data_IF_849400398920
#
_entry.id   IF_849400398920
#
_cell.length_a   1.000
_cell.length_b   1.000
_cell.length_c   1.000
_cell.angle_alpha   90.00
_cell.angle_beta   90.00
_cell.angle_gamma   90.00
#
_symmetry.space_group_name_H-M   'P 1'
#
loop_
_entity.id
_entity.type
_entity.pdbx_description
1 polymer ?
#
# COMPACT_ATOMS: atom_id res chain seq x y z
N UNK A 1 -15.24 26.62 2.26
CA UNK A 1 -15.01 25.32 2.37
C UNK A 1 -15.99 24.62 1.64
N UNK A 2 -16.66 24.91 0.69
CA UNK A 2 -18.28 24.24 0.30
C UNK A 2 -17.66 23.36 -1.10
N UNK A 3 -16.47 24.29 -2.27
CA UNK A 3 -16.03 24.07 -3.07
C UNK A 3 -15.37 22.52 -3.36
N UNK A 4 -14.08 22.13 -2.34
CA UNK A 4 -13.80 20.97 -1.83
C UNK A 4 -14.35 19.75 -1.46
N UNK A 5 -15.79 19.96 -1.33
CA UNK A 5 -16.54 19.33 -0.48
C UNK A 5 -16.99 18.67 -2.17
N UNK A 6 -17.88 19.35 -3.01
CA UNK A 6 -18.47 19.41 -3.96
C UNK A 6 -17.20 18.80 -5.37
N UNK A 7 -16.37 19.43 -4.95
CA UNK A 7 -15.33 18.18 -5.88
C UNK A 7 -14.75 17.04 -5.46
N UNK A 8 -15.10 16.51 -4.12
CA UNK A 8 -14.67 15.41 -3.86
C UNK A 8 -16.02 14.87 -4.06
N UNK A 9 -17.04 14.94 -4.04
CA UNK A 9 -18.54 14.41 -4.19
C UNK A 9 -18.48 14.04 -6.05
N UNK A 10 -18.07 14.81 -6.88
CA UNK A 10 -17.98 14.92 -8.20
C UNK A 10 -17.09 13.43 -8.67
N UNK A 11 -15.79 13.56 -7.92
CA UNK A 11 -14.73 12.51 -8.35
C UNK A 11 -15.41 11.59 -7.29
N UNK A 12 -16.00 11.34 -6.37
CA UNK A 12 -16.54 10.07 -5.62
C UNK A 12 -17.53 9.70 -6.79
N UNK A 13 -18.62 10.23 -7.49
CA UNK A 13 -19.86 9.72 -8.38
C UNK A 13 -18.61 9.19 -9.99
N UNK A 14 -17.50 9.92 -10.15
CA UNK A 14 -17.27 9.31 -11.63
C UNK A 14 -15.89 8.37 -10.66
N UNK A 15 -15.68 7.80 -9.87
CA UNK A 15 -14.90 6.47 -9.36
C UNK A 15 -16.45 5.46 -9.51
N UNK A 16 -17.55 5.99 -8.72
CA UNK A 16 -18.60 4.84 -8.46
C UNK A 16 -19.28 4.67 -9.97
N UNK A 17 -19.23 5.09 -10.91
CA UNK A 17 -19.72 4.86 -12.42
C UNK A 17 -18.65 4.00 -12.94
N UNK A 18 -17.35 4.76 -12.56
CA UNK A 18 -16.22 3.92 -13.40
C UNK A 18 -15.96 2.36 -12.81
N UNK A 19 -16.43 2.43 -11.24
CA UNK A 19 -16.50 1.31 -10.49
C UNK A 19 -17.96 0.18 -11.10
N UNK A 20 -18.86 0.69 -11.01
CA UNK A 20 -20.52 -0.33 -11.38
C UNK A 20 -19.95 -0.41 -13.14
N UNK A 21 -19.43 0.32 -14.10
CA UNK A 21 -19.26 -0.35 -15.39
C UNK A 21 -17.97 -1.54 -15.64
N UNK A 22 -16.99 -1.93 -14.56
CA UNK A 22 -16.48 -2.72 -14.37
C UNK A 22 -17.07 -4.27 -14.05
N UNK A 23 -18.00 -4.47 -12.70
CA UNK A 23 -19.01 -5.44 -12.72
C UNK A 23 -19.56 -6.00 -13.72
N UNK A 24 -20.45 -4.26 -14.71
CA UNK A 24 -21.42 -4.78 -15.63
C UNK A 24 -20.70 -5.62 -16.89
N UNK A 25 -19.33 -5.55 -17.40
CA UNK A 25 -18.61 -5.38 -18.55
C UNK A 25 -18.85 -6.75 -18.97
N UNK A 26 -19.75 -7.97 -18.31
CA UNK A 26 -19.96 -9.17 -18.87
C UNK A 26 -21.51 -8.95 -18.66
N UNK A 27 -22.29 -8.66 -17.40
CA UNK A 27 -23.34 -9.47 -17.45
C UNK A 27 -24.31 -8.39 -17.80
N UNK A 28 -24.14 -7.18 -18.69
CA UNK A 28 -24.77 -6.21 -18.97
C UNK A 28 -23.54 -4.88 -20.07
N UNK A 29 -23.12 -5.52 -21.18
CA UNK A 29 -21.73 -4.69 -21.59
C UNK A 29 -22.39 -3.90 -22.33
N UNK A 30 -23.03 -3.16 -22.72
CA UNK A 30 -23.80 -1.84 -23.28
C UNK A 30 -23.94 -0.25 -22.46
N UNK A 31 -24.03 -0.99 -20.86
CA UNK A 31 -24.53 -0.69 -19.76
C UNK A 31 -22.95 -0.14 -19.36
N UNK A 32 -22.37 -1.14 -19.33
CA UNK A 32 -20.75 -0.88 -19.08
C UNK A 32 -19.97 0.17 -19.72
N UNK A 33 -20.49 -0.07 -21.49
CA UNK A 33 -20.12 1.14 -21.81
C UNK A 33 -20.66 2.47 -21.40
N UNK A 34 -21.80 3.13 -21.27
CA UNK A 34 -22.51 4.19 -20.52
C UNK A 34 -21.84 4.67 -19.06
N UNK A 35 -21.98 3.45 -18.10
CA UNK A 35 -20.91 4.37 -16.39
C UNK A 35 -19.92 4.42 -16.87
N UNK A 36 -18.76 3.84 -18.22
CA UNK A 36 -17.52 4.41 -18.50
C UNK A 36 -17.36 5.87 -19.22
N UNK A 37 -18.17 6.01 -20.07
CA UNK A 37 -18.57 7.28 -20.83
C UNK A 37 -19.03 8.64 -20.01
N UNK A 38 -19.88 8.35 -19.07
CA UNK A 38 -20.07 8.87 -17.82
C UNK A 38 -19.33 9.17 -16.95
N UNK A 39 -18.22 8.58 -16.72
CA UNK A 39 -17.38 8.65 -15.87
C UNK A 39 -16.00 9.31 -16.15
N UNK A 40 -16.04 9.27 -17.77
CA UNK A 40 -14.99 10.05 -18.23
C UNK A 40 -15.24 11.41 -18.70
N UNK A 41 -16.63 11.08 -18.40
CA UNK A 41 -17.27 13.04 -18.97
C UNK A 41 -17.11 13.48 -17.79
N UNK A 42 -17.20 13.30 -16.74
CA UNK A 42 -17.37 13.84 -14.99
C UNK A 42 -15.79 14.04 -14.60
N UNK A 43 -15.18 13.43 -15.39
CA UNK A 43 -13.80 13.26 -14.62
C UNK A 43 -13.14 14.24 -15.48
N UNK A 44 -13.65 14.70 -17.41
CA UNK A 44 -12.68 15.55 -17.79
C UNK A 44 -13.80 17.01 -17.06
N UNK A 45 -14.17 16.83 -16.58
CA UNK A 45 -15.05 18.26 -16.21
C UNK A 45 -16.12 18.74 -16.86
N UNK A 46 -16.66 17.58 -18.16
CA UNK A 46 -18.18 18.12 -18.96
C UNK A 46 -18.98 18.42 -18.27
N UNK A 47 -20.16 18.63 -18.78
CA UNK A 47 -21.79 18.54 -18.54
C UNK A 47 -22.23 17.62 -18.63
N UNK A 48 -22.30 16.81 -17.89
CA UNK A 48 -23.32 15.83 -18.00
C UNK A 48 -24.87 16.22 -18.15
N UNK A 49 -25.50 16.79 -18.93
CA UNK A 49 -26.62 17.30 -19.56
C UNK A 49 -27.65 15.87 -19.80
N UNK A 50 -29.08 16.15 -19.33
CA UNK A 50 -29.63 14.81 -20.32
C UNK A 50 -29.41 14.64 -21.85
N UNK A 51 -29.42 15.99 -22.61
CA UNK A 51 -28.82 15.77 -23.89
C UNK A 51 -27.83 14.87 -24.36
N UNK A 52 -26.88 14.60 -23.51
CA UNK A 52 -25.51 13.68 -23.94
C UNK A 52 -26.41 12.13 -23.53
N UNK A 53 -27.49 12.32 -22.88
CA UNK A 53 -27.81 10.90 -22.49
C UNK A 53 -29.29 10.83 -23.90
N UNK A 54 -29.21 11.13 -25.41
CA UNK A 54 -30.35 11.09 -26.10
C UNK A 54 -31.19 9.16 -25.82
N UNK A 55 -29.83 8.56 -25.34
CA UNK A 55 -30.27 7.54 -24.96
C UNK A 55 -31.00 6.44 -23.92
N UNK A 56 -32.44 6.95 -23.49
CA UNK A 56 -33.32 5.50 -23.20
C UNK A 56 -32.57 4.65 -22.00
N UNK A 57 -32.79 4.94 -20.57
CA UNK A 57 -32.48 4.29 -19.66
C UNK A 57 -33.69 4.66 -18.64
N UNK A 58 -34.76 3.92 -18.75
CA UNK A 58 -35.80 4.34 -17.89
C UNK A 58 -35.57 4.42 -16.59
N UNK A 59 -36.54 4.69 -15.66
CA UNK A 59 -36.02 4.49 -14.14
C UNK A 59 -36.54 2.82 -13.93
N UNK A 60 -36.78 2.04 -15.01
CA UNK A 60 -37.07 0.88 -14.76
C UNK A 60 -35.80 0.13 -14.75
N UNK A 61 -35.49 0.43 -15.92
CA UNK A 61 -34.01 -0.27 -16.11
C UNK A 61 -32.64 0.23 -15.43
N UNK A 62 -33.22 1.62 -14.84
CA UNK A 62 -32.16 1.87 -13.35
C UNK A 62 -31.57 1.35 -12.29
N UNK A 63 -33.79 0.39 -11.57
CA UNK A 63 -33.54 0.16 -10.90
C UNK A 63 -33.21 -1.79 -11.05
N UNK A 64 -33.69 -2.22 -11.67
CA UNK A 64 -32.84 -3.46 -12.65
C UNK A 64 -31.83 -3.60 -12.44
N UNK A 65 -30.63 -2.43 -12.86
CA UNK A 65 -29.20 -2.42 -13.38
C UNK A 65 -29.05 -2.22 -11.58
N UNK A 66 -29.37 -1.36 -10.79
CA UNK A 66 -28.95 -1.04 -9.52
C UNK A 66 -29.46 -2.91 -8.71
N UNK A 67 -30.37 -3.66 -9.00
CA UNK A 67 -30.52 -4.66 -8.49
C UNK A 67 -29.22 -5.69 -8.93
N UNK A 68 -29.06 -6.02 -10.08
CA UNK A 68 -27.83 -6.46 -10.66
C UNK A 68 -26.29 -6.29 -10.41
N UNK A 69 -26.33 -5.08 -9.97
CA UNK A 69 -24.98 -4.49 -8.95
C UNK A 69 -24.62 -5.27 -7.80
N UNK A 70 -25.70 -5.06 -7.38
CA UNK A 70 -26.28 -6.03 -5.35
C UNK A 70 -26.01 -7.52 -5.46
N UNK A 71 -26.88 -8.07 -6.62
CA UNK A 71 -26.65 -9.51 -6.80
C UNK A 71 -24.88 -9.66 -7.02
N UNK A 72 -24.25 -8.69 -7.90
CA UNK A 72 -22.82 -9.24 -8.28
C UNK A 72 -22.05 -8.72 -7.25
N UNK A 73 -22.09 -7.19 -6.43
CA UNK A 73 -21.44 -7.45 -4.87
C UNK A 73 -21.92 -8.73 -3.75
N UNK A 74 -23.17 -9.27 -3.54
CA UNK A 74 -23.55 -10.67 -2.99
C UNK A 74 -23.07 -11.61 -3.36
N UNK A 75 -22.84 -12.39 -4.85
CA UNK A 75 -21.81 -13.52 -5.13
C UNK A 75 -19.96 -12.91 -4.92
N UNK A 76 -19.98 -11.98 -5.00
CA UNK A 76 -18.33 -11.63 -4.80
C UNK A 76 -18.53 -11.40 -2.75
N UNK A 77 -18.93 -11.26 -2.54
CA UNK A 77 -18.86 -11.55 -1.51
C UNK A 77 -18.77 -12.50 -0.48
N UNK A 78 -20.02 -13.67 -0.86
CA UNK A 78 -20.03 -14.96 -0.82
C UNK A 78 -18.71 -15.53 -1.34
N UNK A 79 -18.23 -15.37 -2.80
CA UNK A 79 -16.94 -15.87 -2.88
C UNK A 79 -15.49 -15.48 -2.13
N UNK A 80 -15.77 -14.34 -1.48
CA UNK A 80 -14.65 -13.90 -0.38
C UNK A 80 -14.53 -14.56 0.99
N UNK A 81 -15.98 -14.80 1.30
CA UNK A 81 -16.40 -15.30 2.68
C UNK A 81 -15.72 -17.00 2.16
N UNK A 82 -15.47 -18.00 1.27
CA UNK A 82 -16.05 -19.18 0.92
C UNK A 82 -14.41 -19.18 0.59
N UNK A 83 -13.46 -18.30 -0.38
CA UNK A 83 -11.95 -17.98 -0.01
C UNK A 83 -11.41 -18.29 1.51
N UNK A 84 -12.35 -17.54 2.18
CA UNK A 84 -11.07 -17.15 3.70
C UNK A 84 -11.59 -18.30 4.96
N UNK A 85 -12.73 -18.90 4.18
CA UNK A 85 -13.27 -20.78 4.81
C UNK A 85 -12.24 -21.21 4.42
N UNK A 86 -11.62 -21.49 2.78
CA UNK A 86 -10.96 -22.72 2.36
C UNK A 86 -9.39 -22.29 3.09
N UNK A 87 -8.52 -21.23 3.22
CA UNK A 87 -7.73 -20.67 3.89
C UNK A 87 -7.25 -21.69 5.47
N UNK A 88 -8.53 -21.50 5.84
CA UNK A 88 -8.70 -22.13 7.30
C UNK A 88 -8.33 -23.85 7.04
N UNK A 89 -8.40 -24.00 6.08
CA UNK A 89 -8.35 -25.77 5.88
C UNK A 89 -7.04 -26.21 5.06
N UNK A 90 -5.72 -25.25 5.37
CA UNK A 90 -4.67 -25.32 4.76
C UNK A 90 -3.68 -25.60 5.99
N UNK A 91 -2.93 -27.12 5.74
CA UNK A 91 -2.13 -27.46 6.64
C UNK A 91 -0.80 -27.40 6.54
N UNK A 92 0.03 -26.30 5.33
CA UNK A 92 0.76 -25.95 5.12
C UNK A 92 1.05 -24.56 5.53
N UNK A 93 1.03 -23.86 6.71
CA UNK A 93 1.48 -22.30 7.16
C UNK A 93 2.30 -21.47 6.16
N UNK A 94 3.37 -22.09 5.75
CA UNK A 94 3.73 -20.85 4.28
C UNK A 94 2.71 -21.06 3.14
N UNK A 95 2.04 -21.80 2.84
CA UNK A 95 0.87 -21.69 1.64
C UNK A 95 -0.20 -21.16 1.75
N UNK A 96 -0.63 -21.33 3.00
CA UNK A 96 -1.34 -20.57 3.88
C UNK A 96 -1.10 -19.26 3.89
N UNK A 97 -0.11 -18.68 4.21
CA UNK A 97 0.66 -16.96 4.35
C UNK A 97 0.46 -16.38 2.89
N UNK A 98 0.84 -17.06 2.10
CA UNK A 98 1.08 -17.36 0.56
C UNK A 98 -0.25 -16.84 -0.14
N UNK A 99 -1.18 -17.80 0.28
CA UNK A 99 -3.01 -17.54 -0.08
C UNK A 99 -3.81 -16.83 0.60
N UNK A 100 -3.16 -16.29 1.79
CA UNK A 100 -3.70 -14.90 2.53
C UNK A 100 -3.79 -13.29 1.75
N UNK A 101 -2.18 -13.80 0.90
CA UNK A 101 -1.53 -12.14 0.89
C UNK A 101 -2.45 -12.36 -0.52
N UNK A 102 -2.59 -13.48 -1.77
CA UNK A 102 -3.59 -13.50 -2.91
C UNK A 102 -4.58 -13.14 -2.86
N UNK A 103 -5.83 -13.57 -1.51
CA UNK A 103 -7.10 -12.89 -1.21
C UNK A 103 -7.22 -11.55 -0.44
N UNK A 104 -6.08 -11.26 0.10
CA UNK A 104 -5.83 -9.63 0.23
C UNK A 104 -5.89 -9.20 -0.83
N UNK A 105 -5.03 -9.42 -2.33
CA UNK A 105 -4.84 -8.60 -3.39
C UNK A 105 -6.16 -8.71 -4.02
N UNK A 106 -6.86 -9.85 -4.59
CA UNK A 106 -8.12 -9.83 -4.74
C UNK A 106 -9.31 -9.13 -4.28
N UNK A 107 -9.32 -8.90 -2.81
CA UNK A 107 -10.31 -7.82 -2.05
C UNK A 107 -9.30 -6.41 -2.02
N UNK A 108 -8.15 -5.89 -2.53
CA UNK A 108 -8.11 -4.69 -2.53
C UNK A 108 -8.32 -4.80 -3.59
N UNK A 109 -8.03 -5.13 -5.26
CA UNK A 109 -8.40 -4.76 -6.13
C UNK A 109 -10.35 -4.63 -5.88
N UNK A 110 -10.96 -5.17 -5.43
CA UNK A 110 -12.18 -5.19 -5.37
C UNK A 110 -12.94 -4.40 -4.64
N UNK A 111 -12.09 -3.80 -4.00
CA UNK A 111 -12.83 -2.79 -2.61
C UNK A 111 -13.45 -1.60 -3.29
N UNK A 112 -12.86 -0.95 -4.76
CA UNK A 112 -14.02 0.64 -4.67
C UNK A 112 -15.08 0.31 -5.28
N UNK A 113 -15.18 -0.95 -6.01
CA UNK A 113 -16.65 -2.03 -6.75
C UNK A 113 -17.66 -2.15 -5.55
N UNK A 114 -17.22 -2.94 -4.54
CA UNK A 114 -17.82 -3.15 -3.36
C UNK A 114 -18.64 -2.26 -2.06
N UNK A 115 -18.58 -1.03 -2.27
CA UNK A 115 -19.46 -0.13 -1.89
C UNK A 115 -19.25 0.00 -0.27
N UNK A 116 -17.91 -1.24 0.48
CA UNK A 116 -17.84 -1.45 2.17
C UNK A 116 -16.68 -0.98 2.45
N UNK A 117 -17.02 -0.29 3.48
CA UNK A 117 -15.93 0.86 4.55
C UNK A 117 -14.77 -0.30 4.92
N UNK A 118 -15.47 -1.88 5.31
CA UNK A 118 -13.99 -2.45 5.86
C UNK A 118 -13.50 -3.11 4.49
N UNK A 119 -13.41 -3.02 3.33
CA UNK A 119 -12.48 -3.54 2.36
C UNK A 119 -11.69 -2.29 1.96
N UNK A 120 -12.08 -0.75 2.03
CA UNK A 120 -10.83 0.19 2.53
C UNK A 120 -9.67 0.06 2.78
N UNK A 121 -9.40 -0.56 4.23
CA UNK A 121 -8.21 -1.07 4.63
C UNK A 121 -7.23 -2.08 4.10
N UNK A 122 -7.94 -2.94 3.23
CA UNK A 122 -7.10 -3.53 2.12
C UNK A 122 -6.67 -2.74 0.86
N UNK A 123 -7.04 -1.70 1.00
CA UNK A 123 -6.47 -0.87 -0.19
C UNK A 123 -5.32 0.07 0.54
N UNK A 124 -5.84 0.74 1.81
CA UNK A 124 -4.47 1.18 2.39
C UNK A 124 -3.04 0.29 2.53
N UNK A 125 -2.25 0.81 2.56
CA UNK A 125 -0.82 0.36 3.16
C UNK A 125 -1.00 -0.27 5.09
N UNK A 126 -0.26 -0.98 4.85
CA UNK A 126 0.31 -1.06 6.84
C UNK A 126 1.32 -0.27 6.93
N UNK A 127 1.27 0.08 8.59
CA UNK A 127 2.58 0.74 8.92
C UNK A 127 3.91 0.40 8.43
N UNK A 128 4.61 1.37 8.29
CA UNK A 128 6.28 1.61 7.22
C UNK A 128 6.99 0.50 8.29
N UNK A 129 7.55 -0.41 7.11
CA UNK A 129 8.19 -1.52 8.04
C UNK A 129 7.45 -2.58 8.73
N UNK A 130 5.93 -3.17 8.87
CA UNK A 130 5.91 -4.04 9.35
C UNK A 130 5.69 -5.13 8.07
N UNK A 131 5.90 -6.14 8.66
CA UNK A 131 6.15 -7.13 7.10
C UNK A 131 6.30 -6.81 6.24
N UNK A 132 7.63 -6.15 5.92
CA UNK A 132 8.48 -5.46 4.97
C UNK A 132 9.47 -6.03 5.18
N UNK A 133 9.62 -7.01 4.14
CA UNK A 133 10.65 -7.72 3.61
C UNK A 133 11.81 -7.50 2.66
N UNK A 134 12.63 -8.55 1.85
CA UNK A 134 13.38 -8.25 0.71
C UNK A 134 12.76 -8.65 -0.45
N UNK A 135 12.57 -7.86 -1.66
CA UNK A 135 12.53 -8.43 -2.93
C UNK A 135 13.23 -8.53 -3.74
N UNK A 136 13.51 -9.96 -3.86
CA UNK A 136 14.59 -10.53 -4.85
C UNK A 136 14.03 -10.40 -6.23
N UNK A 137 14.97 -9.97 -7.10
CA UNK A 137 15.07 -9.96 -8.52
C UNK A 137 16.04 -10.89 -9.63
N UNK A 138 17.15 -10.77 -8.76
CA UNK A 138 18.51 -10.99 -9.54
C UNK A 138 18.80 -12.66 -8.87
N UNK A 139 19.34 -13.38 -9.55
CA UNK A 139 19.55 -14.82 -8.81
C UNK A 139 20.86 -14.53 -7.42
N UNK A 140 21.51 -13.35 -7.59
CA UNK A 140 22.56 -12.77 -6.28
C UNK A 140 21.55 -12.72 -5.39
N UNK A 141 20.56 -11.52 -5.69
CA UNK A 141 19.91 -10.98 -5.13
C UNK A 141 18.93 -12.16 -3.90
N UNK A 142 18.17 -13.46 -4.45
CA UNK A 142 17.76 -14.17 -4.23
C UNK A 142 18.36 -15.37 -3.18
N UNK A 143 19.91 -15.09 -3.41
CA UNK A 143 20.91 -15.68 -2.48
C UNK A 143 21.15 -15.00 -1.25
N UNK A 144 20.89 -13.97 -1.15
CA UNK A 144 21.44 -12.94 -0.10
C UNK A 144 19.50 -13.13 0.38
N UNK A 145 18.73 -12.94 0.03
CA UNK A 145 17.36 -13.00 0.55
C UNK A 145 16.87 -14.84 1.35
N UNK A 146 17.66 -15.56 0.86
CA UNK A 146 17.98 -17.16 1.41
C UNK A 146 18.46 -17.08 2.40
N UNK A 147 19.75 -16.51 2.51
CA UNK A 147 20.16 -16.21 4.47
C UNK A 147 19.81 -15.45 5.08
N UNK A 148 18.73 -14.33 4.53
CA UNK A 148 18.05 -13.44 5.27
C UNK A 148 16.96 -14.44 6.17
N UNK A 149 15.97 -14.82 4.91
CA UNK A 149 14.93 -16.06 5.62
C UNK A 149 15.80 -17.15 6.14
N UNK A 150 16.67 -17.64 5.64
CA UNK A 150 17.26 -18.47 6.85
C UNK A 150 17.26 -17.89 8.47
N UNK A 151 17.90 -16.97 8.64
CA UNK A 151 17.95 -15.86 9.91
C UNK A 151 16.59 -15.67 10.76
N UNK A 152 15.46 -15.12 9.56
CA UNK A 152 14.37 -15.15 9.91
C UNK A 152 13.59 -16.25 10.83
N UNK A 153 13.66 -17.19 10.18
CA UNK A 153 13.04 -18.49 10.75
C UNK A 153 13.65 -18.82 12.00
N UNK A 154 14.99 -18.44 12.38
CA UNK A 154 15.50 -18.79 13.17
C UNK A 154 14.98 -17.90 14.85
N UNK A 155 14.84 -16.69 14.16
CA UNK A 155 14.08 -15.61 14.83
C UNK A 155 12.60 -16.03 15.02
N UNK A 156 12.25 -16.31 14.51
CA UNK A 156 9.96 -16.78 14.81
C UNK A 156 10.29 -17.90 15.43
N UNK A 157 11.66 -19.18 15.33
CA UNK A 157 11.58 -20.01 16.16
C UNK A 157 11.80 -19.63 17.43
N UNK A 158 12.74 -18.87 18.11
CA UNK A 158 12.92 -18.11 19.25
C UNK A 158 11.87 -17.53 19.95
N UNK A 159 11.19 -16.50 18.88
CA UNK A 159 9.17 -16.13 19.49
C UNK A 159 8.53 -17.18 19.16
N UNK A 160 8.69 -18.04 18.86
CA UNK A 160 7.30 -19.15 19.39
C UNK A 160 6.17 -19.24 18.24
N UNK A 161 6.78 -18.19 17.11
CA UNK A 161 5.78 -17.91 15.90
C UNK A 161 6.11 -19.48 14.34
N UNK A 162 5.29 -19.76 13.88
CA UNK A 162 5.52 -20.64 12.52
C UNK A 162 6.42 -20.27 11.66
N UNK A 163 7.92 -20.51 11.77
CA UNK A 163 9.15 -20.28 11.01
C UNK A 163 8.90 -20.02 9.17
N UNK A 164 7.63 -21.02 8.91
CA UNK A 164 7.87 -21.36 7.64
C UNK A 164 6.60 -20.01 6.91
N UNK A 165 5.71 -19.98 8.10
CA UNK A 165 4.97 -18.63 7.42
C UNK A 165 5.34 -16.84 8.16
N UNK A 166 5.80 -17.23 9.14
CA UNK A 166 6.81 -16.10 9.36
C UNK A 166 7.76 -15.19 7.98
N UNK A 167 8.42 -16.29 7.23
CA UNK A 167 9.31 -16.31 5.95
C UNK A 167 8.27 -15.75 4.91
N UNK A 168 7.11 -15.96 4.68
CA UNK A 168 6.29 -15.95 3.90
C UNK A 168 4.95 -14.62 4.54
N UNK A 169 5.41 -14.26 5.32
CA UNK A 169 4.75 -12.59 6.17
C UNK A 169 5.44 -11.75 5.24
N UNK A 170 6.72 -12.18 5.19
CA UNK A 170 7.59 -10.79 4.35
C UNK A 170 8.20 -11.21 3.09
N UNK A 171 7.29 -12.48 2.35
CA UNK A 171 8.09 -12.58 0.80
C UNK A 171 7.98 -11.61 -0.60
N UNK A 172 6.89 -11.02 0.01
CA UNK A 172 6.61 -9.63 -0.85
C UNK A 172 7.11 -8.38 -0.29
N UNK A 173 7.04 -7.24 -1.12
CA UNK A 173 6.55 -5.87 -0.34
C UNK A 173 5.80 -5.73 0.50
N UNK A 174 5.47 -4.52 1.63
CA UNK A 174 4.66 -4.23 2.27
C UNK A 174 3.31 -4.42 2.18
N UNK A 175 2.54 -5.12 3.10
CA UNK A 175 1.39 -5.79 2.71
C UNK A 175 -0.04 -4.05 2.69
N UNK A 176 -1.46 -4.64 2.46
CA UNK A 176 -2.07 -3.59 2.83
C UNK A 176 -2.72 -3.77 4.67
N UNK A 177 -2.90 -2.72 5.15
CA UNK A 177 -3.15 -2.57 6.69
C UNK A 177 -4.38 -3.98 7.09
N UNK A 178 -5.35 -4.05 6.53
CA UNK A 178 -6.12 -5.20 6.72
C UNK A 178 -5.07 -6.87 6.72
N UNK A 179 -4.35 -6.74 5.37
CA UNK A 179 -3.94 -8.01 5.71
C UNK A 179 -2.17 -8.27 6.71
N UNK A 180 -1.88 -6.97 7.21
CA UNK A 180 -1.07 -6.98 8.21
C UNK A 180 -1.34 -7.24 9.32
N UNK A 181 -3.00 -6.64 9.66
CA UNK A 181 -3.55 -7.03 11.11
C UNK A 181 -3.87 -8.82 11.00
N UNK A 182 -4.18 -9.48 10.10
CA UNK A 182 -4.71 -11.30 10.17
C UNK A 182 -3.06 -11.49 10.37
N UNK A 183 -2.18 -11.21 9.89
CA UNK A 183 -0.55 -12.02 9.95
C UNK A 183 -0.63 -11.42 11.50
N UNK A 184 -0.70 -10.59 12.45
CA UNK A 184 -0.61 -10.15 13.82
C UNK A 184 -1.32 -10.79 14.31
N UNK A 185 -2.60 -11.55 13.89
CA UNK A 185 -3.51 -12.14 14.65
C UNK A 185 -3.36 -13.84 14.39
N UNK A 186 -2.87 -13.97 13.05
CA UNK A 186 -2.21 -15.26 13.23
C UNK A 186 -0.97 -15.88 14.26
N UNK A 187 0.11 -14.73 14.37
CA UNK A 187 1.35 -14.85 14.79
C UNK A 187 0.96 -14.94 16.27
N UNK A 188 -0.27 -13.88 16.78
CA UNK A 188 -1.02 -14.24 18.33
C UNK A 188 -1.30 -15.63 18.94
N UNK A 189 -2.21 -16.35 17.80
CA UNK A 189 -2.27 -17.45 18.04
C UNK A 189 -1.32 -18.82 17.85
N UNK A 190 -0.33 -18.23 16.82
CA UNK A 190 0.60 -19.24 16.93
C UNK A 190 1.94 -19.12 18.44
N UNK A 191 1.52 -18.09 18.62
CA UNK A 191 2.43 -17.86 20.02
C UNK A 191 1.77 -18.35 21.29
N UNK A 192 0.13 -18.29 21.08
CA UNK A 192 -0.21 -18.57 22.64
C UNK A 192 -0.48 -20.39 22.21
N UNK A 193 -0.10 -20.97 21.05
CA UNK A 193 -0.32 -22.13 20.94
C UNK A 193 0.90 -22.62 21.85
N UNK A 194 2.00 -21.88 20.77
CA UNK A 194 3.36 -22.81 21.02
C UNK A 194 3.75 -22.63 22.89
N UNK A 195 3.31 -21.43 23.32
CA UNK A 195 3.13 -21.61 24.55
C UNK A 195 2.62 -22.66 25.42
N UNK A 196 1.32 -23.16 24.96
CA UNK A 196 0.26 -23.65 25.51
C UNK A 196 1.22 -24.82 25.22
N UNK A 197 2.18 -25.81 24.23
CA UNK A 197 2.16 -26.80 23.97
C UNK A 197 3.67 -27.17 25.08
N UNK A 198 4.36 -25.78 25.14
CA UNK A 198 5.52 -25.93 26.15
C UNK A 198 5.14 -26.00 27.77
N UNK A 199 4.03 -25.75 28.36
CA UNK A 199 3.44 -25.28 29.36
C UNK A 199 4.07 -24.14 30.33
N UNK A 200 4.07 -23.29 29.38
CA UNK A 200 4.27 -22.14 29.66
C UNK A 200 3.38 -20.94 30.55
N UNK A 201 3.27 -20.55 30.95
CA UNK A 201 2.51 -19.56 32.22
C UNK A 201 1.39 -18.64 30.83
N UNK A 202 0.41 -18.62 30.83
CA UNK A 202 -0.44 -17.51 29.87
C UNK A 202 -0.04 -15.66 30.14
N UNK A 203 0.61 -15.40 28.79
CA UNK A 203 0.62 -13.97 28.40
C UNK A 203 0.25 -13.36 28.34
N UNK A 204 -0.05 -11.95 29.10
CA UNK A 204 -1.05 -10.70 28.74
C UNK A 204 -0.44 -9.87 27.44
N UNK A 205 -1.81 -9.33 27.35
CA UNK A 205 -1.63 -8.65 25.99
C UNK A 205 -0.33 -8.13 25.33
N UNK A 206 -0.08 -7.19 26.82
CA UNK A 206 0.77 -6.02 26.86
C UNK A 206 2.11 -6.65 26.61
N UNK A 207 2.81 -7.77 27.21
CA UNK A 207 3.93 -9.22 27.13
C UNK A 207 3.98 -9.81 25.99
N UNK A 208 2.72 -9.75 25.34
CA UNK A 208 3.00 -10.47 23.73
C UNK A 208 2.74 -8.89 22.65
N UNK A 209 2.31 -8.58 23.07
CA UNK A 209 2.81 -6.88 21.99
C UNK A 209 3.93 -6.54 21.98
N UNK A 210 4.84 -6.41 22.95
CA UNK A 210 5.98 -6.45 23.69
C UNK A 210 7.19 -6.62 22.72
N UNK A 211 6.90 -8.60 22.84
CA UNK A 211 7.54 -9.51 22.29
C UNK A 211 7.31 -9.84 20.76
N UNK A 212 6.79 -9.25 20.46
CA UNK A 212 6.13 -9.05 18.67
C UNK A 212 6.78 -7.60 18.48
N UNK A 213 6.74 -6.63 18.84
CA UNK A 213 7.76 -5.49 18.62
C UNK A 213 9.26 -6.01 18.63
N UNK A 214 9.59 -6.46 19.67
CA UNK A 214 10.93 -6.66 19.47
C UNK A 214 11.69 -7.64 18.21
N UNK A 215 10.24 -9.13 17.94
CA UNK A 215 10.98 -10.12 17.20
C UNK A 215 10.57 -9.39 16.21
N UNK A 216 9.82 -8.13 15.60
CA UNK A 216 9.34 -7.46 14.44
C UNK A 216 11.07 -6.25 14.13
N UNK A 217 11.54 -5.49 15.12
CA UNK A 217 12.53 -4.98 15.04
C UNK A 217 13.97 -5.84 14.69
N UNK A 218 14.01 -7.20 14.96
CA UNK A 218 14.79 -7.94 15.35
C UNK A 218 15.03 -8.36 13.31
N UNK A 219 13.59 -9.03 12.84
CA UNK A 219 13.41 -9.04 11.51
C UNK A 219 14.14 -7.86 10.63
N UNK A 220 13.34 -6.70 10.77
CA UNK A 220 13.34 -5.65 10.20
C UNK A 220 15.02 -5.37 10.00
N UNK A 221 15.82 -5.32 10.90
CA UNK A 221 17.35 -5.23 10.95
C UNK A 221 17.88 -6.57 9.88
N UNK A 222 17.27 -7.55 9.79
CA UNK A 222 17.73 -8.93 9.13
C UNK A 222 17.35 -8.16 7.57
N UNK A 223 16.18 -7.85 7.03
CA UNK A 223 16.07 -7.42 5.73
C UNK A 223 16.78 -6.15 5.48
N UNK A 224 16.99 -5.20 6.67
CA UNK A 224 17.65 -4.04 5.87
C UNK A 224 18.90 -4.60 5.53
N UNK A 225 19.45 -5.02 6.11
CA UNK A 225 21.17 -5.80 5.99
C UNK A 225 21.11 -6.17 4.82
N UNK A 226 19.92 -7.20 3.78
CA UNK A 226 20.00 -7.99 3.08
C UNK A 226 19.63 -6.38 1.63
N UNK A 227 18.69 -5.94 2.33
CA UNK A 227 18.83 -4.79 0.65
C UNK A 227 19.92 -3.61 0.70
N UNK A 228 20.64 -3.83 1.91
CA UNK A 228 21.91 -3.16 1.40
C UNK A 228 22.73 -3.46 0.94
N UNK A 229 23.01 -4.29 1.57
CA UNK A 229 24.26 -5.70 0.81
C UNK A 229 23.44 -5.98 -1.10
N UNK A 230 22.56 -5.90 -1.37
CA UNK A 230 21.74 -5.80 -2.39
C UNK A 230 21.83 -4.83 -3.62
N UNK A 231 21.98 -3.47 -2.85
CA UNK A 231 22.12 -2.13 -3.00
C UNK A 231 23.70 -2.22 -3.73
N UNK A 232 24.64 -1.88 -2.53
CA UNK A 232 26.31 -2.52 -3.04
C UNK A 232 26.49 -2.97 -4.17
N UNK A 233 25.97 -4.41 -4.51
CA UNK A 233 25.99 -5.09 -5.59
C UNK A 233 25.61 -4.42 -6.83
N UNK A 234 24.16 -3.86 -6.77
CA UNK A 234 23.68 -2.77 -8.11
C UNK A 234 24.52 -1.65 -8.32
N UNK A 235 25.20 -1.40 -7.50
CA UNK A 235 26.11 -0.04 -7.98
C UNK A 235 27.73 -0.43 -8.37
N UNK A 236 27.82 -1.72 -7.93
CA UNK A 236 29.12 -1.78 -8.76
C UNK A 236 28.97 -2.51 -10.01
N UNK A 237 28.32 -1.94 -10.92
CA UNK A 237 27.95 -1.93 -12.46
C UNK A 237 28.07 -1.04 -12.88
N UNK A 238 28.54 0.03 -12.75
CA UNK A 238 28.50 1.27 -13.32
C UNK A 238 29.93 1.00 -14.15
N UNK A 239 29.12 0.86 -15.57
CA UNK A 239 30.43 0.17 -16.28
C UNK A 239 31.41 0.95 -16.83
N UNK A 240 32.89 0.99 -17.54
CA UNK A 240 33.76 1.56 -17.52
C UNK A 240 33.65 2.49 -17.86
N UNK A 241 34.20 3.54 -17.34
CA UNK A 241 34.11 5.46 -17.43
C UNK A 241 34.67 5.25 -18.96
N UNK A 242 34.21 5.70 -19.77
CA UNK A 242 34.77 5.62 -21.59
C UNK A 242 35.37 7.37 -21.37
N UNK A 243 36.95 7.46 -20.93
CA UNK A 243 37.74 8.63 -20.88
C UNK A 243 37.50 8.99 -22.58
N UNK A 244 36.48 9.60 -22.71
CA UNK A 244 36.19 10.44 -24.58
C UNK A 244 37.72 11.94 -24.17
N UNK A 245 38.52 10.98 -24.49
CA UNK A 245 39.64 11.96 -24.96
C UNK A 245 39.14 12.84 -25.91
N UNK A 246 39.38 14.39 -26.43
CA UNK A 246 38.70 14.71 -27.66
C UNK A 246 39.62 15.92 -27.74
N UNK A 247 40.38 15.52 -29.15
CA UNK A 247 41.88 15.87 -29.63
C UNK A 247 41.59 17.48 -29.57
N UNK A 248 41.83 18.59 -30.03
CA UNK A 248 41.26 20.08 -30.10
C UNK A 248 41.49 20.39 -31.40
N UNK A 249 40.33 20.41 -32.25
CA UNK A 249 40.17 21.01 -33.55
C UNK A 249 40.52 22.93 -33.58
N UNK A 250 41.35 23.10 -33.78
CA UNK A 250 41.75 25.05 -33.91
C UNK A 250 41.01 25.73 -34.93
N UNK A 251 41.10 26.84 -35.28
CA UNK A 251 40.59 28.31 -35.91
C UNK A 251 38.98 28.24 -36.14
N UNK A 252 38.21 29.23 -36.43
CA UNK A 252 38.23 30.74 -36.32
C UNK A 252 36.88 31.32 -35.85
N UNK A 253 36.51 32.25 -35.14
CA UNK A 253 37.13 33.00 -34.55
C UNK A 253 35.70 34.34 -33.85
N UNK A 254 36.16 34.78 -33.33
CA UNK A 254 35.79 36.21 -32.65
C UNK A 254 34.25 36.13 -31.63
N UNK A 255 34.23 36.30 -29.99
CA UNK A 255 33.63 36.99 -29.69
C UNK A 255 33.49 37.08 -28.16
N UNK A 256 34.12 38.08 -27.44
CA UNK A 256 34.23 38.29 -26.01
C UNK A 256 33.30 38.55 -24.89
N UNK A 257 32.76 37.96 -23.89
CA UNK A 257 32.27 37.98 -23.23
C UNK A 257 32.38 37.60 -21.92
N UNK A 258 33.03 37.77 -20.62
CA UNK A 258 33.27 36.91 -19.39
C UNK A 258 32.02 37.75 -18.74
N UNK A 259 31.38 36.78 -17.61
CA UNK A 259 31.51 37.42 -16.16
C UNK A 259 30.70 36.45 -15.36
N UNK A 260 30.90 36.39 -14.16
CA UNK A 260 29.96 36.07 -12.89
C UNK A 260 29.69 35.05 -12.93
N UNK A 261 30.64 33.79 -12.11
CA UNK A 261 29.61 33.04 -10.85
C UNK A 261 28.81 34.03 -10.05
N UNK A 262 27.78 33.49 -9.89
CA UNK A 262 26.53 34.22 -9.00
C UNK A 262 25.59 33.12 -8.50
N UNK A 263 26.10 32.42 -6.95
CA UNK A 263 25.17 31.38 -6.60
C UNK A 263 23.86 31.91 -5.64
N UNK A 264 22.98 32.22 -6.29
CA UNK A 264 22.14 32.49 -5.24
C UNK A 264 21.18 31.12 -5.29
N UNK A 265 21.34 30.84 -3.88
CA UNK A 265 20.17 29.77 -2.91
C UNK A 265 18.89 30.23 -3.31
N UNK A 266 17.71 29.84 -4.23
CA UNK A 266 16.78 30.11 -4.19
C UNK A 266 15.76 29.00 -3.34
N UNK A 267 15.70 29.69 -2.22
CA UNK A 267 14.87 28.37 -1.13
C UNK A 267 13.04 28.86 -2.04
N UNK A 268 13.06 27.27 -1.76
CA UNK A 268 11.71 26.64 -2.53
C UNK A 268 10.34 27.13 -1.33
N UNK A 269 9.49 27.96 -1.99
CA UNK A 269 8.09 28.30 -1.37
C UNK A 269 7.95 26.92 -0.25
N UNK A 270 8.32 26.21 -0.49
CA UNK A 270 7.58 24.86 0.18
C UNK A 270 8.66 24.95 1.99
N UNK A 271 9.49 24.87 1.82
CA UNK A 271 10.38 25.13 3.04
C UNK A 271 10.06 26.25 4.03
N UNK A 272 9.06 27.43 3.34
CA UNK A 272 8.76 28.79 4.13
C UNK A 272 7.46 28.32 4.80
N UNK A 273 6.60 27.57 4.45
CA UNK A 273 5.46 26.70 4.86
C UNK A 273 5.46 26.19 6.02
N UNK A 274 6.88 24.94 5.79
CA UNK A 274 6.86 23.86 6.92
C UNK A 274 7.54 24.74 8.43
N UNK A 275 8.46 25.90 8.08
CA UNK A 275 8.77 26.51 9.02
C UNK A 275 7.89 27.32 9.75
N UNK A 276 6.57 27.88 8.83
CA UNK A 276 5.77 28.44 9.32
C UNK A 276 4.52 27.47 10.14
N UNK A 277 4.49 26.08 9.56
CA UNK A 277 3.73 25.55 10.24
C UNK A 277 3.77 24.59 12.04
N UNK A 278 5.43 24.60 11.57
CA UNK A 278 6.30 23.96 12.92
C UNK A 278 6.35 25.48 13.74
N UNK A 279 6.39 26.87 13.47
CA UNK A 279 5.94 27.56 14.67
C UNK A 279 4.89 27.60 15.35
N UNK A 280 3.92 27.66 14.25
CA UNK A 280 2.52 27.41 14.60
C UNK A 280 2.13 26.35 15.83
N UNK A 281 2.82 25.10 15.43
CA UNK A 281 2.31 23.98 16.62
C UNK A 281 2.97 24.45 17.35
N UNK A 282 4.20 24.95 17.71
CA UNK A 282 5.05 25.24 18.91
C UNK A 282 4.41 26.71 19.77
N UNK A 283 3.73 27.90 18.57
CA UNK A 283 3.07 28.71 19.58
C UNK A 283 1.39 27.82 20.30
N UNK A 284 1.34 26.99 19.99
CA UNK A 284 0.17 25.96 20.29
C UNK A 284 0.23 25.47 21.34
N UNK A 285 1.35 24.50 21.67
CA UNK A 285 1.69 23.64 22.71
C UNK A 285 2.41 24.96 23.60
N UNK A 286 2.76 26.16 23.46
CA UNK A 286 3.16 27.02 24.52
C UNK A 286 1.73 27.48 25.37
N UNK A 287 0.81 27.81 24.15
CA UNK A 287 -0.54 27.99 25.03
C UNK A 287 -1.36 26.69 25.76
N UNK A 288 -1.05 25.75 25.54
CA UNK A 288 -1.69 24.27 26.17
C UNK A 288 -0.91 23.62 27.53
N UNK A 289 -0.01 24.58 28.05
CA UNK A 289 1.07 24.76 28.92
C UNK A 289 0.99 25.51 29.95
N UNK A 290 0.89 27.21 29.41
CA UNK A 290 0.76 28.08 30.47
C UNK A 290 -1.24 27.98 30.78
N UNK A 291 -1.68 27.48 30.19
CA UNK A 291 -3.22 27.53 29.57
C UNK A 291 -4.20 26.63 31.82
N UNK A 292 -2.98 26.38 32.56
CA UNK A 292 -3.63 25.15 32.96
C UNK A 292 -3.20 25.67 34.53
N UNK A 293 -4.40 26.47 35.09
CA UNK A 293 -4.50 26.66 36.43
C UNK A 293 -5.71 27.78 36.53
N UNK A 294 -6.75 27.59 37.03
CA UNK A 294 -7.70 28.69 37.19
C UNK A 294 -9.43 27.69 37.29
N UNK A 295 -9.81 26.88 38.16
CA UNK A 295 -11.20 26.61 38.57
C UNK A 295 -11.67 25.69 37.29
#
# INVERSE_FOLDING_TARGET
>A
MTVARSAAAIIHYARSFSAEAKLLKGPAPELAELLRNTAEAIQNGQEVTEKFHRSTVSAKEITTMAERVETARAEAREKFRQMDEGLENIDDAATHVRFMRQVAALKAEAAPYMGQPQMTDYQRPAERGRFEGMVARTPREIEIKKEADKQVRKIAEKYGVNPSATVERYSGGSPSKALADQYSDAEARERERHRSEHGDHKETAAQRDQEFARMHDEIAVIYAAANAMAREIGGTVEGPKQHTETVPSMDAAGASHATEVNATKKTAPEDQQRLDQERRNAERKARERDGGRGL
#
